data_IF_723821042605
#
_entry.id   IF_723821042605
#
_cell.length_a   1.000
_cell.length_b   1.000
_cell.length_c   1.000
_cell.angle_alpha   90.00
_cell.angle_beta   90.00
_cell.angle_gamma   90.00
#
_symmetry.space_group_name_H-M   'P 1'
#
loop_
_entity.id
_entity.type
_entity.pdbx_description
1 polymer ?
#
# COMPACT_ATOMS: atom_id res chain seq x y z
N UNK A 1 1.18 19.95 -21.47
CA UNK A 1 1.52 18.45 -20.96
C UNK A 1 1.45 18.49 -19.98
N UNK A 2 0.30 18.27 -18.70
CA UNK A 2 0.73 18.51 -17.48
C UNK A 2 1.24 17.11 -16.99
N UNK A 3 2.96 17.58 -16.47
CA UNK A 3 3.59 16.97 -15.66
C UNK A 3 3.06 16.11 -14.39
N UNK A 4 2.58 14.74 -14.27
CA UNK A 4 2.81 14.49 -13.23
C UNK A 4 3.61 14.76 -11.92
N UNK A 5 3.46 15.14 -11.28
CA UNK A 5 4.59 15.15 -9.54
C UNK A 5 5.21 14.52 -9.71
N UNK A 6 6.68 14.09 -9.89
CA UNK A 6 8.15 13.13 -9.78
C UNK A 6 7.68 12.57 -8.95
N UNK A 7 6.67 13.01 -7.76
CA UNK A 7 6.10 11.82 -6.61
C UNK A 7 5.43 11.24 -6.07
N UNK A 8 4.52 11.86 -7.28
CA UNK A 8 2.98 10.86 -7.05
C UNK A 8 3.26 9.17 -7.30
N UNK A 9 3.80 8.19 -6.01
CA UNK A 9 2.89 7.49 -6.17
C UNK A 9 1.97 6.92 -5.34
N UNK A 10 1.27 5.42 -5.74
CA UNK A 10 0.02 5.12 -5.04
C UNK A 10 1.04 3.02 -4.78
N UNK A 11 0.79 2.86 -3.66
CA UNK A 11 0.92 1.36 -3.36
C UNK A 11 -0.26 0.63 -4.19
N UNK A 12 0.25 -0.47 -4.57
CA UNK A 12 -0.84 -1.80 -5.58
C UNK A 12 -1.18 -2.45 -4.34
N UNK A 13 -2.19 -2.70 -4.16
CA UNK A 13 -2.91 -3.67 -3.37
C UNK A 13 -3.61 -4.65 -4.35
N UNK A 14 -2.67 -6.23 -4.37
CA UNK A 14 -2.79 -7.23 -5.31
C UNK A 14 -4.42 -8.48 -4.98
N UNK A 15 -5.33 -8.28 -5.66
CA UNK A 15 -6.41 -9.31 -5.55
C UNK A 15 -7.04 -8.48 -4.68
N UNK A 16 -7.34 -7.05 -4.45
CA UNK A 16 -7.74 -6.31 -3.41
C UNK A 16 -9.16 -6.60 -3.59
N UNK A 17 -10.14 -7.28 -4.62
CA UNK A 17 -11.29 -7.85 -4.34
C UNK A 17 -11.74 -8.64 -3.20
N UNK A 18 -10.75 -10.03 -3.60
CA UNK A 18 -10.54 -11.23 -2.25
C UNK A 18 -10.12 -10.80 -0.86
N UNK A 19 -9.27 -9.90 -1.13
CA UNK A 19 -8.22 -9.40 0.33
C UNK A 19 -9.93 -8.93 1.16
N UNK A 20 -9.95 -7.45 0.47
CA UNK A 20 -11.18 -7.07 0.99
C UNK A 20 -12.86 -7.94 1.55
N UNK A 21 -13.17 -8.33 0.78
CA UNK A 21 -13.98 -9.40 1.11
C UNK A 21 -13.61 -10.78 2.22
N UNK A 22 -12.45 -10.87 2.30
CA UNK A 22 -12.47 -11.64 3.50
C UNK A 22 -11.74 -10.89 5.05
N UNK A 23 -11.19 -9.80 4.85
CA UNK A 23 -11.14 -8.61 5.79
C UNK A 23 -11.70 -7.20 5.30
N UNK A 24 -12.99 -7.25 5.80
CA UNK A 24 -13.37 -5.84 5.21
C UNK A 24 -13.46 -4.36 6.24
N UNK A 25 -12.83 -5.37 7.29
CA UNK A 25 -12.34 -4.14 8.27
C UNK A 25 -10.78 -3.77 8.30
N UNK A 26 -10.37 -3.99 7.59
CA UNK A 26 -8.77 -4.02 7.91
C UNK A 26 -7.88 -2.74 7.95
N UNK A 27 -8.83 -2.27 6.91
CA UNK A 27 -8.12 -0.67 7.17
C UNK A 27 -8.75 0.49 7.63
N UNK A 28 -9.78 0.04 8.87
CA UNK A 28 -10.95 0.60 9.61
C UNK A 28 -12.33 0.10 8.74
N UNK A 29 -13.16 0.35 10.21
CA UNK A 29 -14.59 -0.36 10.09
C UNK A 29 -15.14 -0.21 9.08
N UNK A 30 -15.75 -1.56 8.25
CA UNK A 30 -16.30 -1.35 6.65
C UNK A 30 -15.64 -0.86 5.79
N UNK A 31 -14.29 -0.50 6.21
CA UNK A 31 -13.52 0.19 4.80
C UNK A 31 -13.50 -0.40 3.58
N UNK A 32 -13.16 -1.68 3.13
CA UNK A 32 -13.04 -2.61 2.26
C UNK A 32 -14.45 -2.94 1.80
N UNK A 33 -15.99 -2.62 2.48
CA UNK A 33 -16.96 -2.83 1.92
C UNK A 33 -17.38 -2.66 0.42
N UNK A 34 -17.94 -3.55 -0.50
CA UNK A 34 -18.27 -2.88 -1.46
C UNK A 34 -20.09 -2.61 -1.83
N UNK A 35 -20.09 -1.20 -2.19
CA UNK A 35 -21.65 -1.00 -3.19
C UNK A 35 -22.46 -1.83 -3.55
N UNK A 36 -23.85 -1.90 -3.58
CA UNK A 36 -24.49 -2.93 -4.07
C UNK A 36 -24.16 -3.62 -5.56
N UNK A 37 -23.28 -2.65 -6.45
CA UNK A 37 -23.08 -3.09 -7.76
C UNK A 37 -21.43 -4.32 -7.38
N UNK A 38 -21.38 -3.85 -6.05
CA UNK A 38 -19.72 -5.11 -5.95
C UNK A 38 -18.60 -4.40 -6.70
N UNK A 39 -19.04 -3.08 -7.35
CA UNK A 39 -17.66 -2.62 -8.20
C UNK A 39 -16.94 -1.76 -7.48
N UNK A 40 -17.45 -0.59 -6.73
CA UNK A 40 -17.23 0.67 -5.69
C UNK A 40 -17.57 -0.03 -4.55
N UNK A 41 -16.18 0.49 -3.50
CA UNK A 41 -16.21 0.64 -2.04
C UNK A 41 -17.31 1.49 -1.53
N UNK A 42 -18.25 0.98 -0.40
CA UNK A 42 -19.07 1.71 -0.21
C UNK A 42 -19.16 2.85 0.83
N UNK A 43 -18.36 2.85 1.06
CA UNK A 43 -18.11 4.04 1.89
C UNK A 43 -17.52 5.30 0.79
N UNK A 44 -17.96 6.41 1.39
CA UNK A 44 -17.03 8.04 0.65
C UNK A 44 -15.50 8.04 1.24
N UNK A 45 -14.64 9.12 0.68
CA UNK A 45 -13.82 8.75 0.32
C UNK A 45 -12.88 9.49 1.69
N UNK A 46 -13.53 10.07 2.61
CA UNK A 46 -13.45 10.79 3.69
C UNK A 46 -13.73 9.72 4.93
N UNK A 47 -14.53 8.47 4.88
CA UNK A 47 -14.53 7.81 5.63
C UNK A 47 -13.92 6.57 5.82
N UNK A 48 -12.39 6.04 4.68
CA UNK A 48 -11.91 5.41 4.14
C UNK A 48 -10.28 5.61 4.45
N UNK A 49 -10.46 6.91 4.99
CA UNK A 49 -9.28 7.27 5.34
C UNK A 49 -9.00 6.35 6.57
N UNK A 50 -7.18 6.18 6.80
CA UNK A 50 -6.58 5.85 8.28
C UNK A 50 -5.20 6.04 8.35
N UNK A 51 -5.24 5.93 9.66
CA UNK A 51 -3.57 6.82 9.59
C UNK A 51 -2.65 5.07 9.13
N UNK A 52 -1.27 5.47 8.01
CA UNK A 52 -0.63 4.25 7.54
C UNK A 52 0.70 5.19 8.17
N UNK A 53 1.18 3.60 9.68
CA UNK A 53 2.55 4.37 10.15
C UNK A 53 3.62 3.26 9.06
N UNK A 54 4.95 4.36 8.81
CA UNK A 54 6.02 3.92 8.59
C UNK A 54 6.94 3.47 9.53
N UNK A 55 6.91 1.66 9.24
CA UNK A 55 7.67 1.25 10.65
C UNK A 55 9.07 1.56 11.36
N UNK A 56 9.54 1.64 9.93
CA UNK A 56 11.53 1.70 9.95
C UNK A 56 11.46 2.88 10.97
N UNK A 57 11.24 4.38 10.50
CA UNK A 57 11.18 5.46 11.09
C UNK A 57 9.99 6.00 11.89
N UNK A 58 8.87 5.80 12.14
CA UNK A 58 8.05 5.72 12.90
C UNK A 58 7.12 6.62 12.93
N UNK A 59 7.54 7.56 11.66
CA UNK A 59 6.44 8.40 10.77
C UNK A 59 5.22 7.79 10.21
N UNK A 60 4.12 8.79 10.46
CA UNK A 60 2.98 8.67 9.92
C UNK A 60 2.27 9.11 9.42
N UNK A 61 1.49 9.32 8.18
CA UNK A 61 0.74 9.79 7.01
C UNK A 61 -0.98 9.36 7.52
N UNK A 62 -2.10 10.48 6.99
CA UNK A 62 -3.22 9.97 6.54
C UNK A 62 -2.87 9.81 5.24
N UNK A 63 -3.21 7.96 4.92
CA UNK A 63 -3.88 7.73 3.96
C UNK A 63 -5.18 7.31 3.51
N UNK A 64 -5.83 6.39 2.22
CA UNK A 64 -7.29 6.06 2.09
C UNK A 64 -7.02 5.11 0.87
N UNK A 65 -7.53 4.15 1.01
CA UNK A 65 -8.11 3.27 -0.20
C UNK A 65 -8.70 3.76 -1.33
N UNK A 66 -8.18 3.44 -2.35
CA UNK A 66 -8.60 4.13 -3.67
C UNK A 66 -8.45 3.41 -5.04
N UNK A 67 -9.33 3.96 -5.86
CA UNK A 67 -9.37 3.41 -7.05
C UNK A 67 -10.32 1.82 -7.11
N UNK A 68 -11.19 1.75 -8.59
CA UNK A 68 -11.85 0.67 -8.37
C UNK A 68 -11.63 -0.41 -7.58
N UNK A 69 -12.67 -0.80 -7.18
CA UNK A 69 -12.05 -2.12 -6.24
C UNK A 69 -11.38 -2.03 -5.00
N UNK A 70 -10.98 -0.78 -4.83
CA UNK A 70 -10.19 -0.58 -3.73
C UNK A 70 -8.36 -1.33 -3.94
N UNK A 71 -7.79 -0.88 -5.07
CA UNK A 71 -6.70 -1.39 -5.85
C UNK A 71 -5.37 -1.18 -5.37
N UNK A 72 -5.90 0.49 -4.65
CA UNK A 72 -4.37 1.25 -4.72
C UNK A 72 -4.74 1.76 -2.72
N UNK A 73 -3.30 2.22 -2.52
CA UNK A 73 -3.53 2.89 -1.31
C UNK A 73 -2.68 4.31 -1.75
N UNK A 74 -3.48 5.62 -0.96
CA UNK A 74 -2.48 6.73 -1.54
C UNK A 74 -2.84 7.46 0.08
N UNK A 75 -1.83 8.60 -0.25
CA UNK A 75 -1.72 9.62 0.68
C UNK A 75 -2.94 10.56 0.75
N UNK A 76 -3.49 11.32 1.90
CA UNK A 76 -5.31 12.10 1.59
C UNK A 76 -4.32 13.36 1.00
N UNK A 77 -3.44 13.93 1.65
CA UNK A 77 -3.11 15.39 1.27
C UNK A 77 -1.49 15.68 1.14
N UNK A 78 -0.71 14.98 1.07
CA UNK A 78 0.59 15.54 0.93
C UNK A 78 1.06 14.17 0.09
N UNK A 79 0.96 13.62 -1.12
CA UNK A 79 1.35 12.63 -2.02
C UNK A 79 2.88 12.69 -2.11
N UNK A 80 3.52 13.95 -1.93
CA UNK A 80 4.75 14.72 -1.68
C UNK A 80 5.52 13.63 -1.03
N UNK A 81 4.84 13.44 0.57
CA UNK A 81 5.02 12.47 1.95
C UNK A 81 5.41 10.99 1.35
N UNK A 82 4.51 10.70 0.72
CA UNK A 82 4.95 9.37 0.43
C UNK A 82 5.49 8.46 -0.85
N UNK A 83 5.44 9.23 -1.56
CA UNK A 83 6.68 9.56 -2.57
C UNK A 83 8.09 9.61 -1.82
N UNK A 84 8.02 10.88 -1.15
CA UNK A 84 9.79 11.10 -0.84
C UNK A 84 10.33 10.03 -0.05
N UNK A 85 9.12 9.61 1.10
CA UNK A 85 9.29 8.38 1.84
C UNK A 85 9.80 7.35 0.93
N UNK A 86 9.11 6.86 0.11
CA UNK A 86 9.55 5.47 -0.69
C UNK A 86 10.48 5.87 -1.54
N UNK A 87 10.80 6.85 -2.19
CA UNK A 87 11.45 7.09 -3.11
C UNK A 87 13.08 7.44 -2.82
N UNK A 88 13.59 8.55 -1.35
CA UNK A 88 14.02 8.85 -1.07
C UNK A 88 14.83 8.14 0.29
N UNK A 89 13.70 7.81 0.53
CA UNK A 89 13.86 7.43 2.47
C UNK A 89 14.52 5.63 2.18
N UNK A 90 13.47 4.80 2.00
CA UNK A 90 13.61 3.24 0.97
C UNK A 90 14.36 3.19 0.20
N UNK A 91 14.48 3.62 -0.79
CA UNK A 91 14.94 3.35 -2.44
C UNK A 91 16.07 4.10 -2.77
N UNK A 92 16.58 5.47 -2.01
CA UNK A 92 17.81 6.03 -1.78
C UNK A 92 17.78 6.02 -2.85
N UNK A 93 16.89 6.61 -4.57
CA UNK A 93 17.21 6.98 -5.93
C UNK A 93 17.72 7.99 -5.56
N UNK A 94 18.51 8.83 -6.75
CA UNK A 94 18.74 9.86 -6.66
C UNK A 94 17.85 10.72 -7.85
N UNK A 95 17.47 11.78 -7.85
CA UNK A 95 16.31 12.96 -8.49
C UNK A 95 16.18 11.84 -10.27
N UNK A 96 14.88 11.87 -10.35
CA UNK A 96 14.70 10.95 -11.91
C UNK A 96 15.35 9.89 -12.40
N UNK A 97 15.77 8.90 -10.95
CA UNK A 97 16.05 7.64 -11.03
C UNK A 97 15.35 6.46 -10.84
N UNK A 98 15.53 5.40 -12.02
CA UNK A 98 14.16 4.97 -12.07
C UNK A 98 14.83 3.66 -11.30
N UNK A 99 13.47 3.26 -10.44
CA UNK A 99 13.60 2.05 -9.74
C UNK A 99 13.56 0.70 -10.48
N UNK A 100 14.73 0.27 -10.23
CA UNK A 100 14.40 -1.33 -10.82
C UNK A 100 14.37 -2.40 -9.95
N UNK A 101 14.50 -3.59 -10.46
CA UNK A 101 14.28 -4.80 -10.32
C UNK A 101 15.63 -5.27 -9.29
N UNK A 102 16.84 -4.70 -10.03
CA UNK A 102 17.65 -4.97 -9.37
C UNK A 102 18.35 -4.00 -8.55
N UNK A 103 17.72 -2.95 -7.98
CA UNK A 103 18.11 -1.99 -7.21
C UNK A 103 16.86 -2.88 -5.79
N UNK A 104 15.79 -3.18 -6.53
CA UNK A 104 14.79 -3.81 -5.30
C UNK A 104 15.75 -5.06 -4.72
N UNK A 105 16.90 -5.66 -5.28
CA UNK A 105 17.66 -7.22 -5.01
C UNK A 105 18.51 -6.63 -4.28
N UNK A 106 19.19 -6.10 -4.45
CA UNK A 106 20.25 -4.86 -3.46
C UNK A 106 19.69 -4.29 -2.24
N UNK A 107 18.55 -3.98 -2.15
CA UNK A 107 17.58 -3.89 -1.10
C UNK A 107 17.29 -4.77 -0.35
N UNK A 108 17.47 -6.14 -0.75
CA UNK A 108 16.56 -7.34 -0.18
C UNK A 108 15.09 -7.02 -0.15
N UNK A 109 14.03 -6.16 -1.24
CA UNK A 109 12.83 -6.05 -1.24
C UNK A 109 12.24 -6.96 -2.35
N UNK A 110 11.31 -7.50 -1.65
CA UNK A 110 10.26 -8.27 -3.25
C UNK A 110 9.07 -7.90 -2.50
N UNK A 111 8.71 -7.70 -1.44
CA UNK A 111 7.48 -7.75 -0.18
C UNK A 111 7.00 -6.21 0.29
N UNK A 112 5.79 -5.88 0.47
CA UNK A 112 5.50 -5.04 1.45
C UNK A 112 4.71 -5.79 2.56
N UNK A 113 4.70 -5.58 3.70
CA UNK A 113 3.60 -6.09 4.80
C UNK A 113 2.99 -4.87 5.47
N UNK A 114 1.83 -5.19 5.46
CA UNK A 114 0.64 -4.40 6.10
C UNK A 114 0.08 -5.38 7.73
N UNK A 115 0.32 -4.19 9.05
CA UNK A 115 0.19 -4.52 9.89
C UNK A 115 -1.09 -3.73 10.66
N UNK A 116 -2.21 -4.41 10.99
CA UNK A 116 -3.12 -3.45 11.51
C UNK A 116 -2.60 -3.92 13.35
N UNK A 117 -3.03 -2.56 13.64
CA UNK A 117 -2.60 -2.70 14.97
C UNK A 117 -3.84 -2.20 15.96
N UNK A 118 -3.78 -2.82 17.11
CA UNK A 118 -5.28 -3.04 17.89
C UNK A 118 -5.38 -1.24 17.68
N UNK A 119 -5.15 -0.26 17.78
CA UNK A 119 -5.20 0.85 17.67
C UNK A 119 -6.00 1.84 16.24
N UNK A 120 -5.94 0.58 15.81
CA UNK A 120 -6.60 0.84 14.71
C UNK A 120 -5.54 1.35 12.94
N UNK A 121 -4.50 1.75 13.71
CA UNK A 121 -3.53 2.04 12.75
C UNK A 121 -2.77 0.87 12.15
N UNK A 122 -2.48 1.68 10.62
CA UNK A 122 -1.79 0.40 9.71
C UNK A 122 -0.52 0.81 9.86
N UNK A 123 0.13 -0.20 10.10
CA UNK A 123 1.85 -0.32 10.10
C UNK A 123 1.67 -1.01 8.63
N UNK A 124 3.34 0.15 8.15
CA UNK A 124 3.95 -0.63 6.37
C UNK A 124 5.28 -1.06 6.97
N UNK A 125 5.52 -1.73 6.19
CA UNK A 125 7.07 -2.38 5.78
C UNK A 125 7.85 -3.00 4.72
N UNK A 126 8.84 -2.76 4.11
CA UNK A 126 9.50 -3.71 3.44
C UNK A 126 9.86 -4.80 3.84
N UNK A 127 9.62 -6.04 3.25
CA UNK A 127 10.11 -6.99 3.65
C UNK A 127 10.94 -8.10 2.06
N UNK A 128 11.64 -8.78 2.71
CA UNK A 128 11.74 -10.12 1.38
C UNK A 128 10.86 -11.36 2.00
N UNK A 129 10.37 -11.86 0.85
CA UNK A 129 9.76 -13.17 1.02
C UNK A 129 10.24 -13.76 0.04
N UNK A 130 11.01 -15.46 1.16
CA UNK A 130 11.04 -16.33 0.15
C UNK A 130 10.06 -17.14 -0.54
N UNK A 131 10.51 -17.16 -1.71
CA UNK A 131 9.29 -17.55 -2.86
C UNK A 131 9.37 -19.30 -2.48
N UNK A 132 10.03 -19.60 -2.17
CA UNK A 132 10.13 -21.20 -1.62
C UNK A 132 9.32 -21.50 -0.58
N UNK A 133 9.19 -20.64 0.73
CA UNK A 133 8.29 -21.06 1.57
C UNK A 133 7.99 -19.66 2.01
N UNK A 134 6.53 -18.91 1.00
CA UNK A 134 5.96 -17.74 1.28
C UNK A 134 4.99 -17.54 2.89
N UNK A 135 4.77 -17.00 3.55
CA UNK A 135 4.53 -16.46 4.60
C UNK A 135 2.75 -16.65 4.28
N UNK A 136 1.92 -17.75 5.21
CA UNK A 136 0.44 -18.56 4.73
C UNK A 136 -0.75 -17.13 4.44
N UNK A 137 -0.03 -15.79 4.89
CA UNK A 137 -0.98 -14.56 4.98
C UNK A 137 -0.33 -14.01 3.98
N UNK A 138 0.55 -14.23 2.59
CA UNK A 138 0.91 -13.65 1.70
C UNK A 138 -0.27 -13.32 0.33
N UNK A 139 -0.34 -12.61 -0.33
CA UNK A 139 -1.33 -12.06 -1.30
C UNK A 139 -0.67 -11.96 -2.65
N UNK A 140 -1.09 -11.93 -3.69
CA UNK A 140 -0.75 -11.30 -5.44
C UNK A 140 0.46 -12.37 -5.58
N UNK A 141 1.30 -12.39 -6.82
CA UNK A 141 1.98 -12.84 -7.42
C UNK A 141 2.01 -14.21 -6.75
N UNK A 142 3.22 -14.44 -5.43
CA UNK A 142 3.42 -15.50 -4.66
C UNK A 142 2.95 -16.35 -4.54
N UNK A 143 1.65 -15.89 -4.38
CA UNK A 143 0.33 -17.15 -4.14
C UNK A 143 0.47 -17.97 -5.76
N UNK A 144 0.79 -17.30 -6.56
CA UNK A 144 0.36 -18.10 -8.17
C UNK A 144 0.88 -18.95 -8.56
N UNK A 145 0.87 -20.36 -8.28
CA UNK A 145 1.45 -21.44 -8.97
C UNK A 145 0.79 -21.47 -10.28
#
# INVERSE_FOLDING_TARGET
MVYRPVSEVYIPLPDSKKFHDARPDFFGHNVGTFDETGKKLALSKEERTFTLRFLPSGDAIEAYINQESGKAIQSVDRQDILGEWLLRGVFQLAEREVLTGKKLESLEINGIRLTKFKNGEIGIEFIWIDTENPPADAIGWVTRK
#
